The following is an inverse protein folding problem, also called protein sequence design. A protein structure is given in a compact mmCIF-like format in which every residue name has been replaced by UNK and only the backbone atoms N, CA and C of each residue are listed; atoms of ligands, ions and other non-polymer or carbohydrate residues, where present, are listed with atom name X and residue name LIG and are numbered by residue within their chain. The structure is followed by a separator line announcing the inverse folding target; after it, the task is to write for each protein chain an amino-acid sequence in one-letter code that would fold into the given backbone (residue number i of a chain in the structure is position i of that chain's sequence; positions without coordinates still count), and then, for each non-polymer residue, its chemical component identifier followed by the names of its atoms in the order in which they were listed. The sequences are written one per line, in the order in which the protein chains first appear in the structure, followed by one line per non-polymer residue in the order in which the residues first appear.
data_IF_645263517303
#
_entry.id   IF_645263517303
#
_cell.length_a   1.000
_cell.length_b   1.000
_cell.length_c   1.000
_cell.angle_alpha   90.00
_cell.angle_beta   90.00
_cell.angle_gamma   90.00
#
_symmetry.space_group_name_H-M   'P 1'
#
loop_
_entity.id
_entity.type
_entity.pdbx_description
1 polymer ?
#
# COMPACT_ATOMS: atom_id res chain seq x y z
N UNK A 1 28.48 11.33 0.08
CA UNK A 1 28.06 9.91 0.59
C UNK A 1 26.58 10.00 -0.25
N UNK A 2 26.88 8.90 -1.60
CA UNK A 2 25.49 9.11 -1.92
C UNK A 2 24.58 7.73 -1.54
N UNK A 3 22.95 8.44 -0.77
CA UNK A 3 22.15 7.81 -0.63
C UNK A 3 21.87 6.89 -1.65
N UNK A 4 21.89 5.90 -1.62
CA UNK A 4 21.43 4.61 -2.82
C UNK A 4 19.70 4.66 -2.54
N UNK A 5 19.31 5.61 -3.49
CA UNK A 5 17.99 5.75 -3.64
C UNK A 5 16.32 5.31 -4.11
N UNK A 6 16.93 4.04 -4.90
CA UNK A 6 16.11 3.34 -5.26
C UNK A 6 15.67 2.14 -3.74
N UNK A 7 16.30 2.48 -2.38
CA UNK A 7 15.34 1.83 -1.75
C UNK A 7 14.12 2.91 -1.11
N UNK A 8 13.91 3.93 -1.99
CA UNK A 8 13.17 5.06 -1.29
C UNK A 8 11.41 4.61 -1.46
N UNK A 9 11.31 4.00 -2.60
CA UNK A 9 10.01 3.25 -3.52
C UNK A 9 9.10 2.29 -2.42
N UNK A 10 10.15 1.73 -2.28
CA UNK A 10 9.31 1.00 -1.76
C UNK A 10 8.97 0.78 -0.23
N UNK A 11 9.09 1.73 0.41
CA UNK A 11 9.02 2.67 1.59
C UNK A 11 7.26 2.90 1.34
N UNK A 12 6.77 2.91 0.61
CA UNK A 12 5.41 3.60 0.48
C UNK A 12 4.19 2.59 0.57
N UNK A 13 4.54 0.87 -0.01
CA UNK A 13 3.71 0.05 0.66
C UNK A 13 4.89 -0.68 1.42
N UNK A 14 5.95 -0.92 1.77
CA UNK A 14 6.78 -1.92 2.71
C UNK A 14 8.06 -0.88 3.47
N UNK A 15 7.56 -0.21 4.39
CA UNK A 15 8.31 0.95 5.32
C UNK A 15 9.12 0.21 6.53
N UNK A 16 10.08 -0.99 6.01
CA UNK A 16 11.07 -1.40 7.18
C UNK A 16 11.63 -2.53 6.17
N UNK A 17 12.51 -2.68 5.47
CA UNK A 17 13.58 -3.43 5.48
C UNK A 17 15.16 -3.17 5.44
N UNK A 18 15.55 -2.88 6.24
CA UNK A 18 17.01 -2.65 6.25
C UNK A 18 17.46 -3.05 8.06
N UNK A 19 17.23 -4.27 8.69
CA UNK A 19 17.92 -4.16 9.67
C UNK A 19 18.74 -5.55 9.90
N UNK A 20 20.01 -5.38 9.15
CA UNK A 20 21.32 -6.24 9.83
C UNK A 20 21.44 -7.74 9.11
N UNK A 21 22.02 -7.85 8.28
CA UNK A 21 22.68 -8.92 8.02
C UNK A 21 24.01 -8.46 7.21
N UNK A 22 25.30 -8.21 8.35
CA UNK A 22 26.67 -7.55 8.31
C UNK A 22 27.17 -8.73 7.73
N UNK A 23 27.17 -9.62 6.46
CA UNK A 23 28.26 -10.32 6.07
C UNK A 23 27.87 -10.43 4.32
N UNK A 24 28.90 -10.53 3.83
CA UNK A 24 28.90 -10.15 2.32
C UNK A 24 28.26 -11.53 1.50
N UNK A 25 27.05 -11.38 1.99
CA UNK A 25 26.35 -12.00 0.44
C UNK A 25 25.62 -11.03 -0.64
N UNK A 26 25.79 -11.35 -1.99
CA UNK A 26 25.09 -10.92 -2.78
C UNK A 26 23.46 -10.72 -1.97
N UNK A 27 23.09 -9.56 -2.25
CA UNK A 27 21.82 -9.23 -1.71
C UNK A 27 20.38 -10.03 -2.72
N UNK A 28 19.61 -10.99 -1.83
CA UNK A 28 19.20 -11.69 -2.96
C UNK A 28 18.15 -10.93 -3.37
N UNK A 29 17.58 -11.32 -4.24
CA UNK A 29 16.50 -10.55 -5.29
C UNK A 29 14.89 -10.67 -4.29
N UNK A 30 14.76 -11.88 -3.41
CA UNK A 30 13.95 -12.30 -2.58
C UNK A 30 13.58 -11.77 -1.51
N UNK A 31 12.48 -11.60 -1.09
CA UNK A 31 12.20 -10.77 0.35
C UNK A 31 10.84 -11.26 1.23
N UNK A 32 11.12 -11.41 2.55
CA UNK A 32 9.69 -11.58 2.76
C UNK A 32 9.32 -10.58 4.21
N UNK A 33 8.64 -10.23 4.71
CA UNK A 33 7.75 -9.73 5.32
C UNK A 33 6.42 -10.00 5.75
N UNK A 34 6.60 -9.39 7.12
CA UNK A 34 5.18 -9.27 7.77
C UNK A 34 5.11 -8.38 8.91
N UNK A 35 4.07 -7.42 8.13
CA UNK A 35 3.23 -6.10 8.93
C UNK A 35 2.16 -6.49 10.18
N UNK A 36 2.26 -6.20 11.15
CA UNK A 36 1.09 -6.10 12.34
C UNK A 36 0.83 -4.74 12.44
N UNK A 37 -0.49 -4.54 12.15
CA UNK A 37 -1.22 -2.96 12.43
C UNK A 37 -2.09 -3.08 12.88
N UNK A 38 -2.53 -2.26 13.92
CA UNK A 38 -3.71 -1.52 14.70
C UNK A 38 -4.77 -1.83 14.09
N UNK A 39 -4.91 -1.17 12.85
CA UNK A 39 -5.85 -1.06 11.84
C UNK A 39 -5.95 -1.10 10.33
N UNK A 40 -6.00 -1.98 9.36
CA UNK A 40 -6.01 -1.72 7.99
C UNK A 40 -6.50 -0.50 7.73
N UNK A 41 -5.65 0.67 7.12
CA UNK A 41 -5.96 1.84 6.56
C UNK A 41 -5.36 1.86 5.27
N UNK A 42 -6.01 1.53 4.05
CA UNK A 42 -5.57 2.29 2.26
C UNK A 42 -6.35 3.22 2.33
N UNK A 43 -5.70 4.52 1.82
CA UNK A 43 -6.01 5.67 0.93
C UNK A 43 -7.42 6.33 1.45
N UNK A 44 -7.08 6.55 2.90
CA UNK A 44 -8.24 7.15 3.88
C UNK A 44 -9.41 6.30 4.32
N UNK A 45 -9.48 5.04 4.01
CA UNK A 45 -10.41 4.30 3.52
C UNK A 45 -9.81 2.83 4.61
N UNK A 46 -10.92 2.72 6.07
CA UNK A 46 -10.60 1.27 7.05
C UNK A 46 -11.15 0.31 6.60
N UNK A 47 -10.49 -1.33 6.61
CA UNK A 47 -10.70 -2.11 6.39
C UNK A 47 -10.25 -3.33 7.17
N UNK A 48 -11.62 -3.95 7.81
CA UNK A 48 -12.10 -4.58 8.48
C UNK A 48 -11.97 -3.82 10.28
N UNK A 49 -11.95 -4.45 11.19
CA UNK A 49 -12.81 -4.11 12.43
C UNK A 49 -11.26 -4.20 13.59
N UNK A 50 -10.89 -4.50 13.30
CA UNK A 50 -9.54 -5.14 14.22
C UNK A 50 -7.99 -5.29 13.68
N UNK A 51 -7.22 -5.38 14.62
CA UNK A 51 -5.55 -5.40 14.21
C UNK A 51 -5.58 -6.58 12.88
N UNK A 52 -5.03 -5.83 12.08
CA UNK A 52 -4.43 -6.67 10.77
C UNK A 52 -3.23 -7.32 10.52
N UNK A 53 -2.92 -8.60 9.87
CA UNK A 53 -1.63 -9.39 9.83
C UNK A 53 -1.53 -9.12 8.42
N UNK A 54 -0.11 -8.71 7.84
CA UNK A 54 0.23 -8.65 6.21
C UNK A 54 1.67 -9.50 6.21
N UNK A 55 1.71 -10.58 5.80
CA UNK A 55 2.77 -11.39 5.20
C UNK A 55 2.61 -10.58 3.93
N UNK A 56 3.93 -10.56 3.47
CA UNK A 56 4.54 -10.51 1.87
C UNK A 56 5.55 -10.70 1.66
N UNK A 57 5.87 -11.43 0.14
CA UNK A 57 7.01 -12.19 -0.71
C UNK A 57 6.71 -11.14 -1.80
N UNK A 58 8.56 -11.24 -1.81
CA UNK A 58 8.78 -9.88 -3.21
C UNK A 58 10.06 -10.87 -3.78
N UNK A 59 9.93 -9.94 -5.09
CA UNK A 59 11.20 -10.35 -5.96
C UNK A 59 11.70 -8.99 -6.52
N UNK A 60 12.82 -8.64 -6.33
CA UNK A 60 13.20 -7.36 -7.04
C UNK A 60 14.40 -7.28 -7.66
N UNK A 61 14.55 -7.46 -9.01
CA UNK A 61 15.79 -6.67 -9.88
C UNK A 61 15.46 -5.93 -10.82
N UNK A 62 16.91 -5.66 -10.78
CA UNK A 62 16.99 -4.00 -12.21
C UNK A 62 15.89 -3.26 -12.63
N UNK A 63 14.99 -2.90 -11.07
CA UNK A 63 14.18 -1.90 -11.87
C UNK A 63 12.34 -2.96 -11.35
N UNK A 64 12.75 -4.04 -11.94
CA UNK A 64 11.56 -4.84 -11.98
C UNK A 64 11.06 -4.92 -10.49
N UNK A 65 10.09 -5.20 -10.23
CA UNK A 65 9.41 -5.80 -9.32
C UNK A 65 7.72 -6.39 -9.04
N UNK A 66 8.29 -7.63 -8.43
CA UNK A 66 6.92 -8.50 -8.15
C UNK A 66 6.36 -8.86 -6.55
N UNK A 67 5.43 -8.73 -6.03
CA UNK A 67 4.96 -9.24 -4.98
C UNK A 67 3.68 -10.06 -4.60
N UNK A 68 3.87 -11.02 -3.80
CA UNK A 68 2.34 -11.62 -3.13
C UNK A 68 2.30 -11.26 -1.32
N UNK A 69 0.78 -10.08 -1.53
CA UNK A 69 0.90 -9.91 -0.09
C UNK A 69 -0.91 -10.40 0.75
N UNK A 70 -1.08 -10.91 1.84
CA UNK A 70 -1.89 -11.04 2.27
C UNK A 70 -2.81 -10.13 3.15
N UNK A 71 -3.70 -9.94 3.76
CA UNK A 71 -3.83 -8.81 4.37
C UNK A 71 -5.35 -9.74 5.45
N UNK A 72 -4.81 -9.63 6.82
CA UNK A 72 -6.05 -10.99 7.39
C UNK A 72 -6.10 -10.00 8.83
N UNK A 73 -7.49 -9.68 8.89
CA UNK A 73 -8.00 -8.64 10.11
C UNK A 73 -8.15 -10.52 11.16
N UNK A 74 -7.63 -9.79 12.39
CA UNK A 74 -7.45 -11.17 13.63
C UNK A 74 -8.75 -11.93 13.66
N UNK A 75 -9.75 -10.73 13.73
CA UNK A 75 -11.41 -11.22 13.91
C UNK A 75 -12.22 -11.53 12.52
N UNK A 76 -11.58 -11.81 11.88
CA UNK A 76 -12.48 -12.07 10.26
C UNK A 76 -13.38 -11.52 9.59
N UNK A 77 -12.79 -10.20 9.81
CA UNK A 77 -13.77 -8.83 9.38
C UNK A 77 -13.49 -8.92 7.98
N UNK A 78 -11.69 -9.20 8.18
CA UNK A 78 -11.60 -8.46 6.28
C UNK A 78 -10.60 -9.59 6.32
N UNK A 79 -10.59 -10.28 4.75
CA UNK A 79 -9.42 -11.44 4.15
C UNK A 79 -9.09 -10.59 2.87
N UNK A 80 -7.82 -10.49 2.21
CA UNK A 80 -7.39 -9.79 1.20
C UNK A 80 -6.28 -10.46 0.52
N UNK A 81 -6.07 -10.59 -0.27
CA UNK A 81 -4.77 -11.11 -1.30
C UNK A 81 -4.90 -10.54 -2.84
N UNK A 82 -3.09 -9.87 -2.63
CA UNK A 82 -3.17 -8.66 -3.48
C UNK A 82 -1.89 -9.94 -4.31
N UNK A 83 -2.03 -9.33 -5.50
CA UNK A 83 -0.38 -9.40 -6.48
C UNK A 83 -0.56 -8.50 -6.87
N UNK A 84 0.78 -7.89 -7.24
CA UNK A 84 1.71 -7.03 -7.86
C UNK A 84 2.55 -6.92 -8.67
N UNK A 85 3.01 -6.58 -9.92
CA UNK A 85 3.93 -6.12 -11.14
C UNK A 85 4.11 -4.85 -11.02
N UNK A 86 5.51 -4.38 -11.47
CA UNK A 86 6.02 -3.04 -11.49
C UNK A 86 7.11 -3.12 -11.97
N UNK A 87 7.69 -1.75 -12.68
CA UNK A 87 8.63 -1.80 -13.33
C UNK A 87 8.96 -0.25 -12.67
N UNK A 88 10.48 0.53 -12.16
CA UNK A 88 10.94 1.55 -12.00
C UNK A 88 12.14 1.90 -12.99
N UNK A 89 12.05 2.77 -13.51
CA UNK A 89 12.70 3.75 -14.75
C UNK A 89 12.88 5.45 -13.90
N UNK A 90 14.23 5.61 -13.87
CA UNK A 90 14.98 6.71 -13.29
C UNK A 90 13.88 7.07 -11.94
N UNK A 91 13.07 8.32 -12.12
CA UNK A 91 12.06 8.75 -11.30
C UNK A 91 10.82 8.14 -11.36
N UNK A 92 10.48 7.36 -12.54
CA UNK A 92 8.93 7.07 -12.68
C UNK A 92 9.03 5.41 -12.44
N UNK A 93 7.79 4.63 -12.22
CA UNK A 93 7.09 4.14 -11.38
C UNK A 93 6.25 3.71 -11.62
N UNK A 94 5.77 2.66 -12.77
CA UNK A 94 4.32 1.96 -13.48
C UNK A 94 4.12 0.73 -12.87
N UNK A 95 3.25 -0.02 -13.14
CA UNK A 95 2.66 -1.33 -12.24
C UNK A 95 1.22 -1.36 -12.46
N UNK A 96 1.10 -2.59 -11.90
CA UNK A 96 -0.40 -3.33 -11.58
C UNK A 96 -0.45 -3.83 -10.64
N UNK A 97 -1.53 -3.96 -10.29
CA UNK A 97 -1.77 -4.50 -8.59
C UNK A 97 -3.22 -5.30 -8.96
N UNK A 98 -3.47 -6.46 -8.38
CA UNK A 98 -4.18 -7.25 -8.23
C UNK A 98 -5.02 -7.24 -6.71
N UNK A 99 -5.94 -6.64 -6.48
CA UNK A 99 -6.85 -6.95 -5.09
C UNK A 99 -7.85 -8.32 -5.31
N UNK A 100 -8.26 -9.08 -4.50
CA UNK A 100 -8.84 -10.07 -4.30
C UNK A 100 -9.20 -9.96 -2.70
N UNK A 101 -10.76 -10.28 -2.47
CA UNK A 101 -10.92 -10.11 -1.75
C UNK A 101 -12.07 -12.16 -0.69
N UNK A 102 -11.27 -12.25 -0.61
CA UNK A 102 -11.77 -14.21 -0.11
C UNK A 102 -13.20 -13.51 0.20
N UNK A 103 -14.21 -14.45 -0.08
CA UNK A 103 -15.38 -14.45 0.92
C UNK A 103 -15.59 -15.53 2.19
N UNK A 104 -16.38 -14.84 3.51
CA UNK A 104 -16.08 -15.05 4.55
C UNK A 104 -16.54 -17.16 5.14
N UNK A 105 -15.74 -17.11 5.64
CA UNK A 105 -15.75 -18.40 6.18
C UNK A 105 -17.23 -19.01 5.73
N UNK A 106 -17.40 -20.43 5.34
CA UNK A 106 -18.72 -21.10 4.44
C UNK A 106 -19.13 -20.54 3.41
N UNK A 107 -18.64 -19.48 2.63
CA UNK A 107 -18.97 -18.80 0.91
C UNK A 107 -18.01 -19.89 0.43
N UNK A 108 -18.21 -20.05 -0.81
CA UNK A 108 -17.34 -20.45 -2.08
C UNK A 108 -16.72 -19.55 -2.45
N UNK A 109 -15.50 -19.31 -2.23
CA UNK A 109 -14.63 -18.45 -2.99
C UNK A 109 -14.36 -19.05 -4.54
N UNK A 110 -14.17 -17.72 -5.39
CA UNK A 110 -14.35 -17.98 -6.99
C UNK A 110 -13.31 -17.32 -7.14
N UNK A 111 -11.96 -17.27 -6.82
CA UNK A 111 -10.76 -16.67 -7.33
C UNK A 111 -10.84 -17.10 -8.26
N UNK A 112 -11.01 -18.12 -9.12
CA UNK A 112 -10.37 -18.30 -10.61
C UNK A 112 -11.77 -17.82 -11.16
N UNK A 113 -12.80 -17.12 -10.85
CA UNK A 113 -13.70 -16.40 -12.17
C UNK A 113 -13.20 -14.97 -12.32
N UNK A 114 -12.44 -15.37 -13.46
CA UNK A 114 -11.83 -14.15 -14.03
C UNK A 114 -13.00 -13.51 -15.43
N UNK A 115 -13.67 -14.01 -15.50
CA UNK A 115 -14.77 -13.08 -16.61
C UNK A 115 -15.17 -11.91 -15.78
N UNK A 116 -15.17 -10.69 -16.49
CA UNK A 116 -15.46 -9.13 -16.21
C UNK A 116 -16.37 -9.08 -15.53
N UNK A 117 -17.55 -9.24 -16.11
CA UNK A 117 -19.03 -9.43 -15.01
C UNK A 117 -19.07 -10.10 -14.00
N UNK A 118 -18.21 -10.68 -13.58
CA UNK A 118 -18.53 -11.66 -12.14
C UNK A 118 -17.10 -11.88 -11.59
N UNK A 119 -16.13 -11.49 -11.82
CA UNK A 119 -15.17 -11.79 -10.92
C UNK A 119 -15.04 -10.58 -9.38
N UNK A 120 -14.74 -11.45 -8.52
CA UNK A 120 -14.38 -10.49 -7.61
C UNK A 120 -12.99 -9.80 -7.29
N UNK A 121 -12.35 -9.91 -8.30
CA UNK A 121 -10.86 -9.08 -9.03
C UNK A 121 -11.15 -7.71 -8.55
N UNK A 122 -9.80 -6.99 -8.38
CA UNK A 122 -9.82 -5.20 -8.51
C UNK A 122 -8.95 -5.12 -9.14
N UNK A 123 -8.30 -5.19 -10.49
CA UNK A 123 -7.53 -4.74 -11.09
C UNK A 123 -6.72 -3.15 -11.22
N UNK A 124 -5.36 -2.96 -10.83
CA UNK A 124 -5.47 -1.54 -10.72
C UNK A 124 -4.33 -1.43 -11.75
N UNK A 125 -4.16 -0.14 -12.21
CA UNK A 125 -2.97 0.12 -12.95
C UNK A 125 -2.80 1.89 -12.04
N UNK A 126 -0.99 1.78 -11.92
CA UNK A 126 -1.08 3.35 -11.32
C UNK A 126 0.71 3.58 -12.05
N UNK A 127 0.69 4.93 -11.66
CA UNK A 127 2.23 5.26 -11.76
C UNK A 127 2.63 6.13 -10.86
N UNK A 128 3.94 6.42 -10.89
CA UNK A 128 3.95 7.24 -9.42
C UNK A 128 5.62 7.98 -10.10
N UNK A 129 5.94 9.45 -9.97
CA UNK A 129 6.95 10.03 -10.03
C UNK A 129 7.46 10.19 -8.60
N UNK A 130 8.44 10.04 -8.48
CA UNK A 130 9.02 10.31 -7.18
C UNK A 130 10.36 11.16 -7.28
N UNK A 131 10.44 12.23 -6.73
CA UNK A 131 11.77 13.18 -7.63
C UNK A 131 13.28 13.34 -6.53
N UNK A 132 13.78 13.23 -7.17
CA UNK A 132 15.76 13.58 -6.47
C UNK A 132 15.84 14.17 -6.15
N UNK A 133 15.07 15.67 -6.51
CA UNK A 133 15.74 16.86 -6.44
C UNK A 133 14.88 17.70 -5.82
N UNK A 134 13.49 17.48 -6.46
CA UNK A 134 12.53 17.74 -4.79
C UNK A 134 11.97 16.48 -4.41
N UNK A 135 12.06 16.77 -3.02
CA UNK A 135 11.49 15.67 -2.00
C UNK A 135 10.00 15.57 -2.35
N UNK A 136 9.15 15.22 -2.86
CA UNK A 136 7.74 14.85 -3.50
C UNK A 136 7.80 13.65 -4.29
N UNK A 137 6.14 12.90 -3.95
CA UNK A 137 5.96 11.58 -4.44
C UNK A 137 4.93 12.60 -5.37
N UNK A 138 4.53 11.75 -6.52
CA UNK A 138 3.30 12.05 -6.87
C UNK A 138 2.30 10.60 -7.70
N UNK A 139 1.73 10.04 -7.05
CA UNK A 139 0.62 9.05 -7.88
C UNK A 139 -0.42 9.22 -8.33
N UNK A 140 -0.62 7.98 -9.33
CA UNK A 140 -1.93 8.15 -10.13
C UNK A 140 -2.57 6.77 -10.35
N UNK A 141 -3.71 6.18 -10.23
CA UNK A 141 -4.27 4.94 -10.31
C UNK A 141 -5.47 4.96 -10.97
N UNK A 142 -6.02 4.18 -11.18
CA UNK A 142 -7.25 3.51 -11.62
C UNK A 142 -7.48 2.42 -12.03
N UNK A 143 -8.39 2.25 -11.21
CA UNK A 143 -9.36 0.43 -11.79
C UNK A 143 -9.33 -0.03 -12.88
N UNK A 144 -9.16 -0.52 -13.65
CA UNK A 144 -9.14 -0.95 -15.66
C UNK A 144 -10.02 -1.89 -15.27
N UNK A 145 -9.92 -3.14 -14.70
CA UNK A 145 -10.59 -4.25 -14.51
C UNK A 145 -11.31 -4.92 -13.39
N UNK A 146 -12.38 -5.38 -13.51
CA UNK A 146 -12.88 -6.11 -12.45
C UNK A 146 -14.17 -5.68 -11.82
N UNK A 147 -14.23 -5.56 -10.06
CA UNK A 147 -15.37 -5.74 -9.99
C UNK A 147 -16.00 -3.69 -9.12
N UNK A 148 -15.12 -3.01 -10.19
CA UNK A 148 -15.23 -1.22 -10.05
C UNK A 148 -16.02 -1.33 -10.48
N UNK A 149 -17.37 -1.73 -10.01
CA UNK A 149 -18.74 -1.45 -11.33
C UNK A 149 -19.55 -0.65 -10.43
N UNK A 150 -20.73 0.23 -11.01
CA UNK A 150 -21.41 0.72 -11.35
C UNK A 150 -23.00 -0.08 -10.77
N UNK A 151 -24.11 0.59 -10.63
CA UNK A 151 -25.26 -0.48 -10.27
C UNK A 151 -25.61 -0.91 -11.88
N UNK A 152 -25.18 -1.20 -12.82
CA UNK A 152 -25.85 -1.49 -14.40
C UNK A 152 -24.36 -2.39 -14.33
N UNK A 153 -23.67 -2.74 -13.62
CA UNK A 153 -22.42 -3.31 -14.17
C UNK A 153 -21.69 -3.19 -15.41
N UNK A 154 -21.42 -1.97 -15.17
CA UNK A 154 -20.50 -1.07 -15.91
C UNK A 154 -19.01 -0.72 -15.47
N UNK A 155 -17.93 -0.86 -15.84
CA UNK A 155 -16.43 -0.37 -15.22
C UNK A 155 -16.76 1.30 -14.85
N UNK A 156 -16.75 1.42 -13.61
CA UNK A 156 -16.52 2.75 -13.46
C UNK A 156 -14.78 3.61 -13.29
N UNK A 157 -13.66 3.06 -14.05
CA UNK A 157 -12.84 3.08 -13.90
C UNK A 157 -12.46 4.35 -12.58
N UNK A 158 -12.60 3.72 -10.83
CA UNK A 158 -12.38 4.69 -10.27
C UNK A 158 -11.04 5.19 -10.20
N UNK A 159 -10.71 6.04 -10.05
CA UNK A 159 -9.12 6.92 -10.49
C UNK A 159 -8.82 8.06 -8.90
N UNK A 160 -7.86 7.89 -8.73
CA UNK A 160 -6.86 8.18 -7.43
C UNK A 160 -5.78 9.16 -7.86
N UNK A 161 -5.76 9.84 -7.07
CA UNK A 161 -4.29 10.98 -7.33
C UNK A 161 -4.08 11.24 -5.54
N UNK A 162 -2.71 11.17 -5.35
CA UNK A 162 -1.99 11.55 -4.20
C UNK A 162 -0.46 12.53 -4.22
N UNK A 163 -0.57 13.16 -3.71
CA UNK A 163 1.00 14.13 -3.48
C UNK A 163 1.32 13.89 -2.43
N UNK A 164 2.47 13.43 -1.83
CA UNK A 164 3.36 13.68 -0.30
C UNK A 164 4.83 13.76 -0.66
N UNK A 165 5.19 14.28 0.84
CA UNK A 165 6.15 14.40 1.28
C UNK A 165 6.96 14.24 2.57
N UNK A 166 8.15 13.23 1.94
CA UNK A 166 8.79 12.29 3.12
C UNK A 166 10.25 12.86 3.18
N UNK A 167 10.03 13.40 4.55
CA UNK A 167 11.12 13.63 5.32
C UNK A 167 12.27 12.82 6.47
N UNK A 168 13.31 12.96 6.42
CA UNK A 168 14.24 12.18 7.61
C UNK A 168 15.00 12.80 8.58
N UNK A 169 14.76 13.05 9.65
CA UNK A 169 15.53 13.21 10.94
C UNK A 169 16.38 12.92 11.04
N UNK A 170 16.27 11.81 10.68
CA UNK A 170 17.53 10.82 11.04
C UNK A 170 17.71 9.82 10.27
N UNK A 171 19.20 8.88 10.54
CA UNK A 171 18.60 7.34 9.77
C UNK A 171 17.22 6.59 10.24
N UNK A 172 16.88 6.48 11.62
CA UNK A 172 16.00 5.59 12.26
C UNK A 172 14.36 6.17 12.26
N UNK A 173 14.77 8.10 11.61
CA UNK A 173 13.70 8.68 11.79
C UNK A 173 12.78 9.38 10.98
N UNK A 174 11.73 9.29 10.58
CA UNK A 174 11.41 9.44 9.07
C UNK A 174 9.40 10.57 9.69
N UNK A 175 9.25 11.19 8.68
CA UNK A 175 7.94 11.56 8.71
C UNK A 175 7.68 11.53 6.96
N UNK A 176 6.56 11.01 6.71
CA UNK A 176 5.70 10.97 5.42
C UNK A 176 4.71 11.45 5.63
N UNK A 177 4.10 13.08 4.90
CA UNK A 177 2.70 13.31 4.79
C UNK A 177 2.28 13.22 3.35
N UNK A 178 0.87 13.08 3.05
CA UNK A 178 0.35 13.12 2.28
C UNK A 178 -1.18 13.50 2.34
N UNK A 179 -1.69 13.86 1.06
CA UNK A 179 -2.99 14.20 0.35
C UNK A 179 -3.24 13.69 -0.76
N UNK A 180 -4.58 13.00 -0.35
CA UNK A 180 -5.54 12.04 -2.00
C UNK A 180 -5.88 12.21 -2.24
N UNK A 181 -6.86 11.81 -2.95
CA UNK A 181 -8.15 12.64 -3.76
C UNK A 181 -8.41 11.35 -4.71
N UNK A 182 -9.64 10.99 -4.97
CA UNK A 182 -10.48 10.98 -6.19
C UNK A 182 -10.64 11.35 -7.19
N UNK A 183 -10.25 11.14 -8.29
CA UNK A 183 -10.94 12.21 -9.73
C UNK A 183 -12.01 11.81 -10.20
N UNK A 184 -13.03 11.20 -9.49
CA UNK A 184 -14.28 10.83 -10.43
C UNK A 184 -14.97 9.92 -9.68
N UNK A 185 -16.04 9.81 -10.01
CA UNK A 185 -17.36 9.09 -9.04
C UNK A 185 -17.01 6.88 -9.58
N UNK A 186 -17.15 7.31 -8.28
CA UNK A 186 -16.55 5.16 -8.05
C UNK A 186 -15.97 5.13 -6.70
N UNK A 187 -15.35 4.16 -6.29
CA UNK A 187 -15.28 3.54 -4.98
C UNK A 187 -15.07 4.16 -4.23
N UNK A 188 -14.34 5.39 -4.05
CA UNK A 188 -13.71 6.36 -2.61
C UNK A 188 -14.67 6.94 -2.07
N UNK A 189 -15.93 7.11 -3.35
CA UNK A 189 -17.38 8.06 -2.68
C UNK A 189 -18.67 7.24 -2.35
N UNK A 190 -18.40 5.80 -2.76
CA UNK A 190 -19.86 4.99 -3.00
C UNK A 190 -20.46 5.55 -4.21
N UNK A 191 -19.60 6.24 -6.00
CA UNK A 191 -20.38 6.18 -6.46
C UNK A 191 -21.00 7.59 -6.49
N UNK A 192 -21.25 8.42 -4.97
CA UNK A 192 -22.25 9.95 -5.02
C UNK A 192 -21.13 10.83 -5.59
N UNK A 193 -19.98 11.12 -5.42
CA UNK A 193 -19.07 12.28 -5.72
C UNK A 193 -17.93 12.25 -6.60
N UNK A 194 -17.70 13.30 -7.57
CA UNK A 194 -16.55 13.23 -8.28
C UNK A 194 -15.28 13.55 -7.89
N UNK A 195 -14.76 14.35 -8.08
CA UNK A 195 -13.19 15.30 -6.99
C UNK A 195 -13.47 15.23 -5.91
N UNK A 196 -13.02 14.62 -5.27
CA UNK A 196 -12.94 14.84 -3.10
C UNK A 196 -11.52 14.66 -2.20
N UNK A 197 -11.14 15.14 -1.64
CA UNK A 197 -10.47 14.77 -0.54
C UNK A 197 -10.50 13.53 -0.10
N UNK A 198 -10.02 12.57 0.08
CA UNK A 198 -10.54 11.15 0.60
C UNK A 198 -9.69 10.76 1.70
N UNK A 199 -8.08 11.35 1.60
CA UNK A 199 -7.44 10.72 2.45
C UNK A 199 -5.78 12.06 2.50
N UNK A 200 -5.69 12.15 3.88
CA UNK A 200 -4.99 13.00 4.47
C UNK A 200 -3.98 12.28 5.79
N UNK A 201 -2.51 11.80 5.41
CA UNK A 201 -2.17 11.13 6.49
C UNK A 201 -0.64 11.39 6.80
N UNK A 202 -0.50 11.66 7.89
CA UNK A 202 1.03 12.04 8.38
C UNK A 202 1.42 10.91 9.47
N UNK A 203 2.37 10.22 8.71
CA UNK A 203 3.00 8.62 9.11
C UNK A 203 4.87 9.32 9.57
N UNK A 204 4.34 9.08 11.04
CA UNK A 204 5.85 8.68 11.41
C UNK A 204 6.25 7.32 11.89
N UNK A 205 7.93 7.36 11.49
CA UNK A 205 8.40 5.44 11.29
C UNK A 205 9.64 6.12 11.86
N UNK A 206 10.04 4.89 12.83
CA UNK A 206 11.41 4.93 13.92
C UNK A 206 11.22 3.90 13.96
N UNK A 207 12.86 3.26 15.02
CA UNK A 207 12.99 2.22 15.27
C UNK A 207 13.21 1.57 16.84
N UNK A 208 12.68 0.85 17.36
CA UNK A 208 13.02 0.65 18.60
C UNK A 208 13.97 -0.61 19.12
N UNK A 209 15.10 0.14 19.20
CA UNK A 209 16.14 -0.60 19.62
C UNK A 209 16.17 -1.36 21.31
N UNK A 210 16.81 -2.74 21.37
CA UNK A 210 16.47 -3.93 22.01
C UNK A 210 18.40 -4.40 21.66
N UNK A 211 19.12 -3.70 22.44
CA UNK A 211 20.48 -4.55 21.93
C UNK A 211 20.78 -4.10 20.45
N UNK A 212 21.34 -5.18 20.02
CA UNK A 212 21.48 -5.11 18.87
C UNK A 212 20.09 -5.39 17.89
N UNK A 213 19.29 -5.86 18.53
CA UNK A 213 17.59 -6.00 17.65
C UNK A 213 17.21 -4.18 17.63
N UNK A 214 17.15 -4.07 16.01
CA UNK A 214 16.06 -3.42 15.97
C UNK A 214 14.78 -3.78 15.30
N UNK A 215 13.79 -2.93 15.95
CA UNK A 215 11.84 -3.02 15.61
C UNK A 215 11.98 -1.92 15.11
N UNK A 216 11.51 -1.98 13.88
CA UNK A 216 10.77 -0.49 13.15
C UNK A 216 9.62 -0.63 13.50
N UNK A 217 8.95 0.03 13.88
CA UNK A 217 7.68 0.66 14.40
C UNK A 217 6.85 1.83 13.56
N UNK A 218 6.02 2.53 13.41
CA UNK A 218 5.36 3.54 12.70
C UNK A 218 3.90 3.88 13.43
N UNK A 219 3.23 4.80 13.52
CA UNK A 219 2.30 5.60 13.94
C UNK A 219 1.96 6.42 12.68
N UNK A 220 0.15 6.53 12.38
CA UNK A 220 -0.17 6.96 11.49
C UNK A 220 -1.40 7.46 12.19
N UNK A 221 -1.98 9.14 11.48
CA UNK A 221 -2.73 9.79 11.84
C UNK A 221 -3.27 10.01 10.54
N UNK A 222 -4.46 9.33 10.10
CA UNK A 222 -5.34 9.72 9.22
C UNK A 222 -6.58 10.28 8.66
N UNK A 223 -7.23 10.95 8.15
CA UNK A 223 -8.14 11.64 8.12
C UNK A 223 -9.27 11.55 6.68
N UNK A 224 -10.27 11.20 6.68
CA UNK A 224 -10.98 10.85 5.21
C UNK A 224 -12.22 12.32 5.39
N UNK A 225 -11.52 13.56 4.96
CA UNK A 225 -12.28 14.64 5.13
C UNK A 225 -13.97 14.48 4.17
N UNK A 226 -13.65 13.85 3.17
CA UNK A 226 -15.29 13.34 2.35
C UNK A 226 -16.17 12.28 3.51
N UNK A 227 -15.95 11.45 4.47
CA UNK A 227 -16.39 10.50 4.95
C UNK A 227 -16.24 11.55 6.71
N UNK A 228 -15.95 12.21 6.43
CA UNK A 228 -15.87 12.88 7.74
C UNK A 228 -15.31 12.49 9.32
N UNK A 229 -14.20 11.54 9.04
CA UNK A 229 -13.88 10.16 9.76
C UNK A 229 -11.85 11.01 9.93
N UNK A 230 -11.57 10.32 10.78
CA UNK A 230 -10.02 10.18 11.52
C UNK A 230 -9.97 8.96 12.20
N UNK A 231 -8.60 8.66 12.07
CA UNK A 231 -7.80 7.52 12.65
C UNK A 231 -6.72 7.58 13.36
N UNK A 232 -5.78 6.52 14.27
CA UNK A 232 -4.71 6.53 14.61
C UNK A 232 -4.50 5.06 14.35
N UNK A 233 -3.45 4.62 13.84
CA UNK A 233 -2.69 3.27 13.56
C UNK A 233 -1.05 3.23 14.50
N UNK A 234 -1.60 2.19 14.30
CA UNK A 234 0.30 1.45 14.73
C UNK A 234 1.04 0.79 14.03
N UNK A 235 2.09 0.49 13.66
CA UNK A 235 2.59 -0.79 13.26
C UNK A 235 4.17 -1.37 13.46
N UNK A 236 3.78 -2.68 13.63
CA UNK A 236 5.28 -3.46 13.49
C UNK A 236 5.69 -4.27 12.61
N UNK A 237 7.00 -3.97 11.97
CA UNK A 237 7.43 -4.58 10.77
C UNK A 237 8.29 -5.29 11.32
N UNK A 238 8.80 -6.71 10.36
CA UNK A 238 9.40 -7.80 10.74
C UNK A 238 10.16 -7.95 9.05
N UNK A 239 10.69 -8.29 9.13
CA UNK A 239 11.27 -8.50 7.62
C UNK A 239 12.86 -9.20 7.57
N UNK A 240 13.20 -10.27 6.67
CA UNK A 240 14.13 -11.22 6.12
C UNK A 240 15.28 -10.47 5.04
#
# INVERSE_FOLDING_TARGET
MIINRGKLLLLLLSTAMAANAEENLKESPFSASLELSTKYMWRGIEYGTAPTVFPMIGYNTHGFNAFAMGGYAIDGSHQEVDLGVSYTASEFTVGVSDYYYPSSVGEKDQYFKLNNRETGHWVEAYATWTGTKVPLWVTVSTYIFGADKNVDGKQMYSSYAEVGYPHSFTEDNNIALCVGANLNKGFYTNNQSGFNVVNINAKYSTALKFGNFKLPVSASYVLNPYNNKSYFTMSLYFGL
#
